data_IF_422687517266
#
_entry.id   IF_422687517266
#
_cell.length_a   1.000
_cell.length_b   1.000
_cell.length_c   1.000
_cell.angle_alpha   90.00
_cell.angle_beta   90.00
_cell.angle_gamma   90.00
#
_symmetry.space_group_name_H-M   'P 1'
#
loop_
_entity.id
_entity.type
_entity.pdbx_description
1 polymer ?
#
# COMPACT_ATOMS: atom_id res chain seq x y z
N UNK A 1 32.28 11.54 14.63
CA UNK A 1 31.82 10.70 13.43
C UNK A 1 30.76 10.41 13.80
N UNK A 2 29.11 11.50 13.64
CA UNK A 2 28.10 11.47 13.69
C UNK A 2 27.46 11.05 12.33
N UNK A 3 27.04 9.31 12.30
CA UNK A 3 26.16 8.94 11.33
C UNK A 3 24.99 9.03 11.74
N UNK A 4 24.88 10.16 9.92
CA UNK A 4 23.23 10.41 9.72
C UNK A 4 22.55 9.24 9.41
N UNK A 5 21.56 8.90 10.02
CA UNK A 5 20.43 7.42 10.29
C UNK A 5 20.03 8.04 8.82
N UNK A 6 20.32 7.09 7.35
CA UNK A 6 19.64 7.39 6.73
C UNK A 6 18.00 6.81 6.42
N UNK A 7 17.47 8.10 6.64
CA UNK A 7 16.07 8.05 6.50
C UNK A 7 15.31 6.71 5.08
N UNK A 8 15.79 5.79 5.23
CA UNK A 8 14.99 4.73 4.15
C UNK A 8 13.66 5.53 3.56
N UNK A 9 13.57 5.97 3.37
CA UNK A 9 11.85 6.84 2.55
C UNK A 9 10.99 5.71 1.77
N UNK A 10 10.45 4.74 2.81
CA UNK A 10 9.32 3.43 2.26
C UNK A 10 9.48 3.97 1.09
N UNK A 11 9.57 3.29 0.05
CA UNK A 11 9.35 2.97 -1.33
C UNK A 11 8.11 2.91 -1.26
N UNK A 12 6.85 3.65 -1.80
CA UNK A 12 5.61 3.22 -1.72
C UNK A 12 4.51 4.26 -0.72
N UNK A 13 5.31 5.30 -0.52
CA UNK A 13 3.91 6.07 0.39
C UNK A 13 2.75 6.92 -0.38
N UNK A 14 1.52 6.45 -0.26
CA UNK A 14 0.54 7.27 -1.26
C UNK A 14 1.15 8.58 -1.41
N UNK A 15 1.49 9.08 -2.82
CA UNK A 15 2.20 10.12 -3.26
C UNK A 15 1.12 11.68 -2.57
N UNK A 16 -0.16 11.45 -2.04
CA UNK A 16 -0.68 12.22 -1.23
C UNK A 16 -1.96 12.11 -0.98
N UNK A 17 -2.52 13.25 0.48
CA UNK A 17 -3.81 12.47 1.25
C UNK A 17 -4.94 12.24 0.59
N UNK A 18 -5.80 11.65 0.46
CA UNK A 18 -7.25 11.16 -0.55
C UNK A 18 -8.26 10.58 0.56
N UNK A 19 -9.17 11.61 0.39
CA UNK A 19 -10.60 11.48 0.88
C UNK A 19 -10.83 10.05 0.53
N UNK A 20 -11.02 9.68 1.68
CA UNK A 20 -12.18 7.59 1.69
C UNK A 20 -10.20 6.68 1.57
N UNK A 21 -9.39 7.06 1.70
CA UNK A 21 -8.02 6.65 2.24
C UNK A 21 -8.23 5.38 2.72
N UNK A 22 -8.07 4.02 2.42
CA UNK A 22 -8.37 3.01 2.75
C UNK A 22 -7.17 2.44 3.91
N UNK A 23 -6.37 3.10 4.06
CA UNK A 23 -5.24 2.76 5.36
C UNK A 23 -5.48 2.07 6.35
N UNK A 24 -6.59 2.43 7.17
CA UNK A 24 -6.71 2.10 8.32
C UNK A 24 -7.72 0.43 8.20
N UNK A 25 -8.46 0.33 7.21
CA UNK A 25 -8.99 -0.63 6.54
C UNK A 25 -8.04 -2.02 6.15
N UNK A 26 -6.81 -1.49 5.83
CA UNK A 26 -5.29 -2.43 5.00
C UNK A 26 -5.25 -4.13 5.85
N UNK A 27 -5.27 -3.95 7.32
CA UNK A 27 -5.08 -5.24 8.00
C UNK A 27 -6.09 -5.94 7.49
N UNK A 28 -7.60 -6.05 7.29
CA UNK A 28 -9.07 -6.69 7.19
C UNK A 28 -8.75 -6.78 5.27
N UNK A 29 -8.53 -5.80 4.68
CA UNK A 29 -8.22 -6.10 3.10
C UNK A 29 -7.55 -7.11 2.81
N UNK A 30 -6.12 -7.76 3.40
CA UNK A 30 -5.14 -8.14 3.20
C UNK A 30 -6.01 -9.52 3.77
N UNK A 31 -6.20 -9.38 4.97
CA UNK A 31 -6.84 -10.78 5.11
C UNK A 31 -7.77 -11.44 4.55
N UNK A 32 -8.30 -10.64 3.85
CA UNK A 32 -9.45 -10.78 2.64
C UNK A 32 -9.28 -11.49 1.19
N UNK A 33 -7.82 -11.07 0.94
CA UNK A 33 -7.68 -11.54 -0.52
C UNK A 33 -7.84 -12.88 -0.50
N UNK A 34 -7.64 -13.39 -2.06
CA UNK A 34 -7.77 -14.70 -2.21
C UNK A 34 -6.60 -15.38 -1.72
N UNK A 35 -6.11 -17.15 -0.51
CA UNK A 35 -4.73 -17.51 -0.57
C UNK A 35 -4.10 -17.44 -1.57
N UNK A 36 -4.58 -17.73 -2.81
CA UNK A 36 -3.35 -18.11 -4.37
C UNK A 36 -2.77 -16.27 -4.62
N UNK A 37 -3.41 -15.31 -3.88
CA UNK A 37 -3.35 -13.80 -4.37
C UNK A 37 -2.38 -13.90 -4.73
N UNK A 38 -0.96 -14.10 -4.45
CA UNK A 38 0.69 -14.14 -4.68
C UNK A 38 0.79 -14.83 -6.48
N UNK A 39 0.07 -15.70 -7.15
CA UNK A 39 -0.07 -16.27 -7.68
C UNK A 39 -0.48 -15.47 -9.33
N UNK A 40 -1.17 -14.54 -9.11
CA UNK A 40 -2.08 -13.81 -9.75
C UNK A 40 -1.41 -12.44 -10.42
N UNK A 41 -1.23 -12.91 -11.79
CA UNK A 41 -0.04 -11.89 -12.70
C UNK A 41 -0.61 -10.15 -13.04
N UNK A 42 -1.87 -10.38 -12.63
CA UNK A 42 -2.86 -9.02 -12.45
C UNK A 42 -3.53 -8.60 -11.75
N UNK A 43 -2.81 -7.56 -10.88
CA UNK A 43 -3.65 -6.38 -10.04
C UNK A 43 -4.55 -5.28 -10.73
N UNK A 44 -6.15 -5.27 -10.44
CA UNK A 44 -6.57 -4.33 -10.88
C UNK A 44 -7.74 -3.86 -9.86
N UNK A 45 -7.15 -2.20 -9.74
CA UNK A 45 -8.22 -1.78 -8.85
C UNK A 45 -8.98 -0.38 -9.82
N UNK A 46 -9.89 -0.49 -9.98
CA UNK A 46 -10.93 0.42 -10.84
C UNK A 46 -11.09 1.84 -10.09
N UNK A 47 -11.06 1.45 -8.86
CA UNK A 47 -11.33 2.49 -8.02
C UNK A 47 -9.94 2.86 -7.24
N UNK A 48 -9.26 3.14 -7.77
CA UNK A 48 -8.03 3.27 -6.43
C UNK A 48 -7.84 4.31 -5.77
N UNK A 49 -8.02 5.32 -6.39
CA UNK A 49 -8.24 6.10 -5.48
C UNK A 49 -6.33 6.76 -5.22
N UNK A 50 -6.41 6.91 -3.50
CA UNK A 50 -5.26 7.31 -3.00
C UNK A 50 -4.11 6.00 -3.40
N UNK A 51 -4.45 4.86 -3.76
CA UNK A 51 -3.95 3.62 -4.00
C UNK A 51 -3.11 2.61 -2.56
N UNK A 52 -4.17 3.31 -1.59
CA UNK A 52 -3.49 2.82 -0.46
C UNK A 52 -3.63 0.63 -0.24
N UNK A 53 -4.05 -0.11 -1.24
CA UNK A 53 -3.40 -1.10 -0.57
C UNK A 53 -2.49 -1.67 -2.23
N UNK A 54 -2.34 -0.64 -2.95
CA UNK A 54 -1.24 -0.71 -4.19
C UNK A 54 0.05 -0.87 -3.43
N UNK A 55 0.05 0.35 -3.06
CA UNK A 55 1.90 0.88 -2.24
C UNK A 55 1.77 0.60 -0.62
#
# INVERSE_FOLDING_TARGET
MTEKKKNIALQGKPCFPWVGGKRRLLPVLIESLPADFEKMETYVEPFVGGGALFF
#
